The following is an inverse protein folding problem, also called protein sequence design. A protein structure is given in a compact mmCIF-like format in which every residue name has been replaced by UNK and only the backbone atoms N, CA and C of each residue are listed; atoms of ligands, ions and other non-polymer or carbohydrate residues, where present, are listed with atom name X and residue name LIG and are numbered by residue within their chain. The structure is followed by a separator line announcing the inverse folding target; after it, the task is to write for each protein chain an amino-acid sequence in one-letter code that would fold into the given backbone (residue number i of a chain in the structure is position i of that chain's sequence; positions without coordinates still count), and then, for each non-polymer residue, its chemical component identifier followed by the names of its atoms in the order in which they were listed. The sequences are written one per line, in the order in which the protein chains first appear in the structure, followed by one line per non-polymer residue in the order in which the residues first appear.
data_IF_391675664953
#
_entry.id   IF_391675664953
#
_cell.length_a   1.000
_cell.length_b   1.000
_cell.length_c   1.000
_cell.angle_alpha   90.00
_cell.angle_beta   90.00
_cell.angle_gamma   90.00
#
_symmetry.space_group_name_H-M   'P 1'
#
loop_
_entity.id
_entity.type
_entity.pdbx_description
1 polymer ?
#
# COMPACT_ATOMS: atom_id res chain seq x y z
N UNK A 1 2.33 12.87 11.54
CA UNK A 1 2.39 14.52 11.98
C UNK A 1 3.31 14.98 11.57
N UNK A 2 2.54 16.44 11.25
CA UNK A 2 3.85 17.73 11.32
C UNK A 2 4.23 18.23 12.39
N UNK A 3 4.34 17.38 12.82
CA UNK A 3 4.93 18.22 14.58
C UNK A 3 6.39 18.25 14.69
N UNK A 4 7.68 18.93 13.81
CA UNK A 4 8.39 19.09 13.65
C UNK A 4 9.60 18.26 13.91
N UNK A 5 9.00 16.77 13.91
CA UNK A 5 9.74 15.16 13.93
C UNK A 5 9.77 14.28 12.72
N UNK A 6 10.86 13.60 11.83
CA UNK A 6 10.83 12.99 11.42
C UNK A 6 9.89 11.69 11.60
N UNK A 7 9.60 10.87 10.82
CA UNK A 7 8.60 9.93 11.14
C UNK A 7 8.55 8.62 9.62
N UNK A 8 7.93 7.67 10.07
CA UNK A 8 8.12 6.83 8.63
C UNK A 8 8.14 7.07 7.75
N UNK A 9 7.48 8.52 7.00
CA UNK A 9 6.63 9.24 5.86
C UNK A 9 8.75 9.74 5.62
N UNK A 10 8.84 10.25 6.23
CA UNK A 10 10.02 11.09 5.64
C UNK A 10 11.40 9.79 5.72
N UNK A 11 11.24 8.77 6.43
CA UNK A 11 12.37 7.95 6.25
C UNK A 11 12.11 7.34 4.77
N UNK A 12 11.10 6.47 4.14
CA UNK A 12 10.55 6.16 3.06
C UNK A 12 10.77 7.29 1.62
N UNK A 13 10.38 8.01 2.10
CA UNK A 13 10.67 9.37 0.68
C UNK A 13 12.44 9.49 1.07
N UNK A 14 13.28 9.59 2.03
CA UNK A 14 14.47 9.69 1.89
C UNK A 14 15.37 8.61 1.45
N UNK A 15 14.44 7.71 2.05
CA UNK A 15 15.94 6.46 1.47
C UNK A 15 15.27 6.44 -0.24
N UNK A 16 13.84 6.54 -0.66
CA UNK A 16 14.52 6.47 -2.28
C UNK A 16 14.67 7.46 -2.75
N UNK A 17 15.44 8.89 -1.98
CA UNK A 17 15.56 9.94 -2.57
C UNK A 17 17.06 9.45 -3.08
N UNK A 18 17.81 9.22 -1.94
CA UNK A 18 18.90 9.23 -1.32
C UNK A 18 19.35 7.53 -2.53
N UNK A 19 18.55 6.81 -2.94
CA UNK A 19 18.88 5.46 -3.64
C UNK A 19 19.06 6.01 -5.00
N UNK A 20 17.69 6.39 -5.28
CA UNK A 20 18.00 6.84 -6.89
C UNK A 20 18.94 8.22 -7.22
N UNK A 21 19.22 8.95 -6.00
CA UNK A 21 20.81 9.96 -6.09
C UNK A 21 21.76 9.18 -6.25
N UNK A 22 21.81 8.13 -5.60
CA UNK A 22 22.90 7.00 -5.45
C UNK A 22 23.53 6.16 -6.76
N UNK A 23 22.00 5.94 -7.22
CA UNK A 23 22.15 5.39 -8.67
C UNK A 23 22.29 5.68 -9.94
N UNK A 24 21.87 7.27 -9.74
CA UNK A 24 22.09 8.25 -11.00
C UNK A 24 23.35 8.56 -10.93
N UNK A 25 24.05 8.85 -10.24
CA UNK A 25 25.36 9.38 -9.43
C UNK A 25 27.00 8.55 -9.35
N UNK A 26 26.26 7.52 -8.97
CA UNK A 26 27.44 6.91 -8.46
C UNK A 26 27.96 7.10 -7.24
N UNK A 27 27.73 8.30 -6.17
CA UNK A 27 28.07 9.19 -5.27
C UNK A 27 28.13 8.50 -4.55
N UNK A 28 29.22 8.13 -3.26
CA UNK A 28 29.04 7.00 -2.12
C UNK A 28 28.38 8.02 -1.22
N UNK A 29 28.26 9.16 -0.98
CA UNK A 29 27.45 9.69 -0.02
C UNK A 29 26.46 9.32 -0.17
N UNK A 30 25.54 9.72 -0.88
CA UNK A 30 24.00 8.87 -1.35
C UNK A 30 23.47 7.87 -0.52
N UNK A 31 24.88 6.29 -1.24
CA UNK A 31 24.40 5.33 -0.43
C UNK A 31 24.39 5.20 0.82
N UNK A 32 24.98 5.94 1.38
CA UNK A 32 25.56 6.34 2.98
C UNK A 32 23.67 7.02 3.68
N UNK A 33 23.59 7.71 2.64
CA UNK A 33 22.59 8.27 3.43
C UNK A 33 21.39 7.21 3.17
N UNK A 34 21.26 6.66 1.89
CA UNK A 34 20.40 5.69 1.92
C UNK A 34 20.57 4.06 2.81
N UNK A 35 21.42 4.02 3.23
CA UNK A 35 21.97 3.03 4.48
C UNK A 35 21.22 3.38 5.57
N UNK A 36 21.60 4.63 6.38
CA UNK A 36 20.85 5.08 6.98
C UNK A 36 19.70 5.48 7.03
N UNK A 37 18.74 5.52 6.15
CA UNK A 37 17.22 5.67 5.90
C UNK A 37 16.99 4.10 6.06
N UNK A 38 17.13 3.24 5.49
CA UNK A 38 16.91 1.92 5.53
C UNK A 38 17.59 1.53 6.68
N UNK A 39 18.26 1.85 7.76
CA UNK A 39 18.26 0.98 8.79
C UNK A 39 17.29 1.84 10.02
N UNK A 40 16.76 3.22 9.58
CA UNK A 40 16.03 3.75 10.56
C UNK A 40 14.33 3.50 10.11
N UNK A 41 14.29 2.65 8.69
CA UNK A 41 12.96 2.04 8.92
C UNK A 41 13.13 0.51 8.95
N UNK A 42 14.05 -0.12 9.24
CA UNK A 42 14.43 -1.56 10.03
C UNK A 42 14.05 -1.36 11.20
N UNK A 43 14.73 -0.25 11.90
CA UNK A 43 14.16 0.05 13.66
C UNK A 43 12.81 0.36 13.79
N UNK A 44 11.86 0.75 12.98
CA UNK A 44 10.40 0.83 13.14
C UNK A 44 9.94 -0.35 12.86
N UNK A 45 10.15 -1.55 12.46
CA UNK A 45 10.03 -2.90 12.56
C UNK A 45 9.18 -3.35 14.12
N UNK A 46 7.88 -3.59 14.79
CA UNK A 46 7.99 -3.29 16.00
C UNK A 46 6.68 -4.92 15.88
N UNK A 47 6.78 -5.23 17.30
CA UNK A 47 6.02 -6.03 17.89
C UNK A 47 5.28 -5.95 19.19
N UNK A 48 4.00 -7.13 19.36
CA UNK A 48 3.82 -6.87 20.85
C UNK A 48 2.90 -8.16 20.76
N UNK A 49 2.29 -8.46 21.81
CA UNK A 49 1.45 -9.88 22.13
C UNK A 49 1.01 -10.21 21.12
N UNK A 50 -0.04 -9.23 20.34
CA UNK A 50 -0.61 -9.35 19.47
C UNK A 50 -0.17 -9.71 17.86
N UNK A 51 0.51 -8.83 17.52
CA UNK A 51 0.93 -8.51 16.35
C UNK A 51 2.32 -8.48 15.95
N UNK A 52 3.30 -8.82 15.37
CA UNK A 52 4.30 -8.92 14.71
C UNK A 52 4.55 -8.21 13.11
N UNK A 53 6.38 -8.12 13.48
CA UNK A 53 6.22 -7.38 11.93
C UNK A 53 4.82 -5.91 11.29
N UNK A 54 4.72 -5.41 11.88
CA UNK A 54 3.86 -3.67 11.97
C UNK A 54 5.07 -2.94 11.79
N UNK A 55 4.95 -2.11 11.32
CA UNK A 55 5.58 -0.50 10.85
C UNK A 55 5.17 0.82 12.35
N UNK A 56 5.75 0.46 13.00
CA UNK A 56 5.38 1.90 13.88
C UNK A 56 5.43 3.45 13.21
N UNK A 57 4.50 4.22 13.04
CA UNK A 57 4.71 5.77 12.20
C UNK A 57 5.34 6.41 13.11
N UNK A 58 5.59 6.50 14.27
CA UNK A 58 6.39 7.50 15.13
C UNK A 58 7.72 6.62 16.18
N UNK A 59 8.45 7.40 16.53
CA UNK A 59 9.36 7.30 17.03
C UNK A 59 9.04 6.40 18.78
N UNK A 60 8.08 6.80 19.22
CA UNK A 60 7.32 6.08 20.69
C UNK A 60 7.07 4.96 20.25
N UNK A 61 6.88 4.75 19.02
CA UNK A 61 5.55 2.97 19.16
C UNK A 61 4.30 2.88 19.24
N UNK A 62 3.90 4.81 19.77
CA UNK A 62 2.16 4.65 20.06
C UNK A 62 1.27 4.51 18.62
N UNK A 63 1.85 4.79 17.69
CA UNK A 63 1.35 4.56 16.59
C UNK A 63 1.09 3.96 15.56
N UNK A 64 0.73 3.10 14.82
CA UNK A 64 0.72 2.24 14.25
C UNK A 64 0.64 3.31 12.73
N UNK A 65 1.75 2.66 11.71
CA UNK A 65 1.56 3.36 9.91
C UNK A 65 0.73 2.03 9.41
N UNK A 66 -0.68 3.73 8.88
CA UNK A 66 -1.19 3.18 7.90
C UNK A 66 -1.88 4.54 7.16
N UNK A 67 -1.93 4.08 5.79
CA UNK A 67 -1.76 5.39 4.65
C UNK A 67 -2.92 5.56 3.67
N UNK A 68 -3.93 5.69 3.56
CA UNK A 68 -5.07 5.75 2.38
C UNK A 68 -4.44 5.51 0.96
N UNK A 69 -2.96 5.35 0.77
CA UNK A 69 -2.54 6.06 -0.59
C UNK A 69 -1.21 5.14 -0.61
N UNK A 70 -0.49 5.08 0.19
CA UNK A 70 1.19 4.66 0.17
C UNK A 70 1.91 3.74 1.09
N UNK A 71 1.07 3.05 1.84
CA UNK A 71 1.32 1.47 2.78
C UNK A 71 1.97 0.70 2.28
N UNK A 72 2.19 0.60 0.89
CA UNK A 72 3.28 -0.46 0.38
C UNK A 72 4.59 0.19 -0.02
N UNK A 73 4.70 1.72 0.22
CA UNK A 73 5.67 2.15 -0.01
C UNK A 73 7.05 2.21 0.35
N UNK A 74 6.81 1.74 1.87
CA UNK A 74 8.04 1.58 2.67
C UNK A 74 8.77 0.18 2.33
N UNK A 75 7.54 -0.63 1.78
CA UNK A 75 8.91 -2.27 1.74
C UNK A 75 9.58 -1.67 0.14
N UNK A 76 8.52 -1.29 -0.90
CA UNK A 76 9.10 -0.65 -2.28
C UNK A 76 10.41 0.16 -2.00
N UNK A 77 10.72 0.87 -1.06
CA UNK A 77 11.53 1.70 -1.10
C UNK A 77 12.91 0.70 -0.60
N UNK A 78 12.90 -0.04 0.25
CA UNK A 78 13.88 -0.97 0.94
C UNK A 78 13.87 -1.91 -0.03
N UNK A 79 13.11 -2.50 -0.99
CA UNK A 79 13.41 -3.67 -2.21
C UNK A 79 14.10 -2.80 -3.20
N UNK A 80 13.96 -1.61 -3.40
CA UNK A 80 14.67 -0.61 -4.56
C UNK A 80 15.95 -0.49 -3.90
N UNK A 81 16.61 0.27 -2.78
CA UNK A 81 17.63 0.13 -2.24
C UNK A 81 18.24 -1.60 -2.32
N UNK A 82 17.69 -2.12 -1.78
CA UNK A 82 18.37 -3.36 -1.90
C UNK A 82 19.06 -4.26 -2.88
N UNK A 83 18.56 -3.36 -4.19
CA UNK A 83 19.24 -3.72 -5.13
C UNK A 83 20.14 -2.63 -5.74
N UNK A 84 20.48 -1.76 -5.12
CA UNK A 84 21.82 -1.33 -5.27
C UNK A 84 22.54 -1.25 -4.37
N UNK A 85 22.21 -1.78 -2.81
CA UNK A 85 23.54 -2.13 -1.96
C UNK A 85 24.48 -3.18 -2.25
N UNK A 86 25.99 -3.14 -2.23
CA UNK A 86 26.78 -4.24 -2.40
C UNK A 86 27.07 -4.78 -1.11
N UNK A 87 26.81 -4.14 0.38
CA UNK A 87 27.61 -4.51 1.06
C UNK A 87 25.88 -5.99 1.52
N UNK A 88 26.14 -7.16 1.69
CA UNK A 88 25.24 -8.22 2.18
C UNK A 88 24.85 -7.82 3.24
N UNK A 89 25.06 -7.33 4.19
CA UNK A 89 24.59 -6.75 5.85
C UNK A 89 23.66 -6.10 5.57
N UNK A 90 24.22 -4.86 5.46
CA UNK A 90 22.72 -3.52 4.37
C UNK A 90 22.08 -4.63 3.72
N UNK A 91 22.10 -5.31 3.03
CA UNK A 91 21.10 -5.82 1.78
C UNK A 91 20.18 -6.82 2.75
N UNK A 92 20.98 -7.34 3.44
CA UNK A 92 19.72 -8.48 4.37
C UNK A 92 19.17 -8.14 5.10
N UNK A 93 19.64 -6.75 5.90
CA UNK A 93 18.97 -6.41 6.66
C UNK A 93 17.51 -5.54 5.97
N UNK A 94 17.55 -5.25 4.84
CA UNK A 94 16.60 -4.53 3.86
C UNK A 94 15.68 -5.86 3.36
N UNK A 95 16.03 -6.50 3.20
CA UNK A 95 15.40 -7.74 2.62
C UNK A 95 14.56 -8.48 4.30
N UNK A 96 14.85 -8.98 5.02
CA UNK A 96 14.48 -8.81 6.21
C UNK A 96 13.18 -8.25 7.02
N UNK A 97 13.50 -6.97 7.15
CA UNK A 97 12.57 -5.70 7.53
C UNK A 97 11.04 -6.39 6.53
N UNK A 98 11.40 -6.19 4.84
CA UNK A 98 10.56 -6.46 4.00
C UNK A 98 9.33 -7.88 4.43
N UNK A 99 10.31 -8.87 4.18
CA UNK A 99 9.61 -10.22 4.97
C UNK A 99 8.65 -10.59 6.47
N UNK A 100 9.35 -9.38 7.41
CA UNK A 100 8.65 -9.46 8.37
C UNK A 100 6.95 -8.39 7.94
N UNK A 101 7.16 -7.61 7.55
CA UNK A 101 6.04 -6.45 7.12
C UNK A 101 5.11 -7.52 5.91
N UNK A 102 5.74 -8.44 5.50
CA UNK A 102 4.81 -9.10 4.11
C UNK A 102 4.29 -10.20 4.92
N UNK A 103 4.45 -10.48 5.70
CA UNK A 103 3.99 -12.04 6.96
C UNK A 103 3.09 -11.49 7.87
N UNK A 104 3.16 -9.62 8.26
CA UNK A 104 2.28 -9.29 8.80
C UNK A 104 1.01 -9.15 8.11
N UNK A 105 1.53 -8.43 6.81
CA UNK A 105 0.13 -7.94 5.87
C UNK A 105 -0.73 -9.45 5.75
N UNK A 106 -0.10 -10.52 5.21
CA UNK A 106 -1.15 -11.78 5.16
C UNK A 106 -1.04 -11.97 5.75
N UNK A 107 -0.80 -11.99 7.68
CA UNK A 107 -1.48 -12.82 8.33
C UNK A 107 -2.97 -11.77 8.92
N UNK A 108 -3.07 -10.22 8.88
CA UNK A 108 -4.20 -9.53 8.58
C UNK A 108 -4.93 -10.04 7.90
N UNK A 109 -4.78 -10.28 6.54
CA UNK A 109 -5.64 -10.51 5.15
C UNK A 109 -6.46 -12.18 6.06
N UNK A 110 -5.91 -12.82 6.47
CA UNK A 110 -6.33 -14.14 7.06
C UNK A 110 -6.80 -14.25 8.91
N UNK A 111 -6.71 -13.12 9.28
CA UNK A 111 -7.50 -12.78 10.79
C UNK A 111 -9.18 -13.04 10.77
N UNK A 112 -9.54 -12.60 9.68
CA UNK A 112 -10.95 -12.44 9.95
C UNK A 112 -11.92 -12.92 8.52
N UNK A 113 -12.72 -13.66 8.23
CA UNK A 113 -13.50 -13.80 7.09
C UNK A 113 -13.66 -12.56 6.22
N UNK A 114 -12.57 -12.96 5.10
CA UNK A 114 -11.96 -12.25 3.86
C UNK A 114 -11.94 -12.82 2.44
N UNK A 115 -13.49 -13.34 2.11
CA UNK A 115 -13.75 -13.42 1.02
C UNK A 115 -13.10 -12.69 -0.52
N UNK A 116 -12.55 -11.33 -0.35
CA UNK A 116 -12.44 -10.50 -1.73
C UNK A 116 -10.72 -10.70 -0.89
N UNK A 117 -10.09 -10.81 -0.36
CA UNK A 117 -8.75 -11.01 0.40
C UNK A 117 -8.54 -9.62 0.04
N UNK A 118 -8.99 -8.54 0.36
CA UNK A 118 -8.80 -7.03 0.95
C UNK A 118 -7.68 -7.06 1.99
N UNK A 119 -6.41 -5.69 1.38
CA UNK A 119 -5.44 -5.90 2.25
C UNK A 119 -6.42 -5.52 3.50
N UNK A 120 -6.15 -5.66 4.80
CA UNK A 120 -6.16 -5.44 6.38
C UNK A 120 -5.41 -4.38 6.41
N UNK A 121 -5.82 -3.36 7.26
CA UNK A 121 -4.88 -2.46 8.01
C UNK A 121 -4.68 -2.74 9.83
N UNK A 122 -3.85 -2.27 10.44
CA UNK A 122 -3.83 -1.51 11.66
C UNK A 122 -3.96 -0.69 12.25
N UNK A 123 -4.61 0.05 13.16
CA UNK A 123 -4.97 1.12 12.75
C UNK A 123 -5.18 1.63 14.08
N UNK A 124 -5.11 2.92 14.64
CA UNK A 124 -5.36 3.55 15.79
C UNK A 124 -6.21 5.34 15.32
N UNK A 125 -7.38 4.72 16.15
CA UNK A 125 -8.28 6.02 15.95
C UNK A 125 -7.86 6.89 17.07
N UNK A 126 -8.05 8.39 16.28
CA UNK A 126 -7.22 9.67 17.22
C UNK A 126 -7.49 9.84 18.78
N UNK A 127 -8.77 9.62 18.96
CA UNK A 127 -9.15 9.57 20.05
C UNK A 127 -9.12 8.50 21.21
N UNK A 128 -8.64 7.06 20.84
CA UNK A 128 -8.66 6.14 21.47
C UNK A 128 -6.87 5.93 21.72
N UNK A 129 -6.73 5.05 22.46
CA UNK A 129 -5.76 4.82 22.62
C UNK A 129 -4.72 3.18 22.12
N UNK A 130 -6.03 2.10 21.95
CA UNK A 130 -5.41 0.93 21.45
C UNK A 130 -5.42 0.61 20.01
N UNK A 131 -4.64 -0.17 19.21
CA UNK A 131 -4.63 -0.33 18.10
C UNK A 131 -5.36 -1.34 17.57
N UNK A 132 -6.30 -1.40 16.85
CA UNK A 132 -7.19 -2.41 16.18
C UNK A 132 -6.96 -2.21 15.11
N UNK A 133 -7.57 -3.90 14.40
CA UNK A 133 -7.25 -4.38 13.23
C UNK A 133 -8.32 -4.39 12.42
N UNK A 134 -8.50 -2.83 10.77
CA UNK A 134 -9.26 -3.07 9.82
C UNK A 134 -9.40 -3.23 9.13
N UNK A 135 -10.73 -3.45 8.36
CA UNK A 135 -10.19 -3.07 6.74
C UNK A 135 -9.72 -1.96 6.28
N UNK A 136 -10.62 -0.73 6.57
CA UNK A 136 -10.45 0.74 6.17
C UNK A 136 -9.47 1.92 7.44
N UNK A 137 -9.22 2.51 6.80
CA UNK A 137 -8.60 3.66 7.81
C UNK A 137 -9.74 4.33 8.76
N UNK A 138 -9.41 4.67 9.85
CA UNK A 138 -10.44 5.12 10.57
C UNK A 138 -10.40 6.69 10.33
N UNK A 139 -11.95 6.92 10.59
CA UNK A 139 -12.76 8.11 9.93
C UNK A 139 -12.02 8.99 11.03
N UNK A 140 -11.94 8.57 12.11
CA UNK A 140 -11.16 9.41 13.20
C UNK A 140 -9.90 9.64 13.35
N UNK A 141 -9.35 10.49 12.70
CA UNK A 141 -7.85 10.34 12.63
C UNK A 141 -7.60 11.90 12.94
N UNK A 142 -6.03 12.31 12.85
CA UNK A 142 -5.74 13.49 12.88
C UNK A 142 -5.95 14.50 12.15
N UNK A 143 -6.29 14.73 11.55
CA UNK A 143 -7.14 15.56 10.22
C UNK A 143 -8.28 16.33 10.48
N UNK A 144 -9.33 15.03 11.12
CA UNK A 144 -10.53 14.78 11.65
C UNK A 144 -11.46 15.53 10.88
N UNK A 145 -11.60 15.51 9.50
CA UNK A 145 -11.91 15.36 8.37
C UNK A 145 -11.79 14.36 7.25
N UNK A 146 -10.46 14.02 6.87
CA UNK A 146 -9.87 13.19 6.07
C UNK A 146 -10.01 11.93 6.12
N UNK A 147 -10.75 11.10 4.98
CA UNK A 147 -10.85 10.06 4.86
C UNK A 147 -11.43 9.49 3.41
N UNK A 148 -10.98 8.80 2.60
CA UNK A 148 -11.67 8.39 1.33
C UNK A 148 -11.26 6.75 0.99
N UNK A 149 -11.98 6.57 0.05
CA UNK A 149 -11.50 5.00 -0.47
C UNK A 149 -9.74 4.84 -1.01
N UNK A 150 -9.21 3.47 -1.05
CA UNK A 150 -7.93 3.65 -0.51
C UNK A 150 -7.56 2.75 -1.62
N UNK A 151 -7.70 2.96 -3.15
CA UNK A 151 -7.37 2.45 -4.09
C UNK A 151 -5.67 2.72 -4.80
N UNK A 152 -5.02 3.77 -4.00
CA UNK A 152 -3.52 3.60 -4.10
C UNK A 152 -3.02 3.02 -3.47
N UNK A 153 -3.72 2.32 -2.08
CA UNK A 153 -2.95 2.27 -0.86
C UNK A 153 -2.93 0.54 -1.47
N UNK A 154 -4.24 -0.13 -1.79
CA UNK A 154 -3.98 -1.17 -2.33
C UNK A 154 -2.97 -1.72 -3.66
N UNK A 155 -3.39 -0.76 -4.29
CA UNK A 155 -2.41 -0.96 -5.36
C UNK A 155 -0.62 -0.64 -4.60
N UNK A 156 -0.20 0.21 -3.83
CA UNK A 156 0.64 0.43 -3.52
C UNK A 156 1.00 -1.33 -2.73
N UNK A 157 0.72 -1.38 -2.01
CA UNK A 157 0.85 -3.35 -1.62
C UNK A 157 0.69 -3.76 -2.46
N UNK A 158 -0.34 -4.11 -3.67
CA UNK A 158 0.63 -5.02 -4.55
C UNK A 158 1.45 -5.20 -5.30
N UNK A 159 2.11 -3.41 -5.26
CA UNK A 159 3.26 -3.67 -5.92
C UNK A 159 4.54 -4.42 -5.33
N UNK A 160 4.23 -4.29 -3.42
CA UNK A 160 5.15 -4.50 -3.00
C UNK A 160 5.50 -6.01 -2.53
N UNK A 161 4.21 -6.36 -2.73
CA UNK A 161 3.83 -8.51 -3.21
C UNK A 161 4.62 -8.60 -4.12
N UNK A 162 4.13 -8.29 -5.25
CA UNK A 162 4.81 -8.48 -6.57
C UNK A 162 6.29 -8.64 -6.64
N UNK A 163 6.80 -7.60 -6.38
CA UNK A 163 8.11 -7.13 -5.81
C UNK A 163 9.05 -8.11 -5.22
N UNK A 164 8.63 -8.19 -4.03
CA UNK A 164 8.80 -9.29 -2.61
C UNK A 164 9.13 -10.75 -3.48
N UNK A 165 7.74 -11.07 -4.32
CA UNK A 165 7.55 -12.54 -4.85
C UNK A 165 8.95 -12.48 -5.85
N UNK A 166 9.30 -11.43 -6.43
CA UNK A 166 10.35 -11.66 -7.48
C UNK A 166 11.53 -11.66 -7.31
N UNK A 167 12.03 -10.70 -5.72
CA UNK A 167 13.43 -10.28 -5.43
C UNK A 167 13.63 -10.79 -4.35
N UNK A 168 12.92 -11.18 -3.06
CA UNK A 168 13.06 -12.32 -2.12
C UNK A 168 12.38 -13.76 -2.27
N UNK A 169 12.57 -14.41 -3.57
CA UNK A 169 11.82 -15.57 -4.14
C UNK A 169 12.90 -16.51 -3.08
N UNK A 170 14.21 -16.26 -3.30
CA UNK A 170 14.96 -17.54 -2.06
C UNK A 170 14.93 -17.19 -0.28
N UNK A 171 13.97 -16.07 -0.08
CA UNK A 171 14.11 -16.06 0.96
C UNK A 171 12.09 -15.72 1.95
N UNK A 172 11.54 -15.68 0.43
CA UNK A 172 10.25 -16.16 1.35
C UNK A 172 9.28 -17.73 1.07
N UNK A 173 10.35 -18.33 0.09
CA UNK A 173 9.82 -19.73 0.02
C UNK A 173 8.49 -19.71 -1.10
N UNK A 174 8.39 -21.34 -1.56
CA UNK A 174 7.58 -21.52 -3.10
C UNK A 174 5.96 -21.03 -2.49
N UNK A 175 5.36 -21.33 -1.46
CA UNK A 175 4.11 -20.95 -0.68
C UNK A 175 3.82 -19.49 -0.78
N UNK A 176 4.90 -18.71 0.08
CA UNK A 176 4.64 -17.59 0.77
C UNK A 176 4.55 -16.49 -0.81
N UNK A 177 5.50 -17.23 -1.57
CA UNK A 177 5.53 -15.89 -3.42
C UNK A 177 4.10 -16.67 -4.34
N UNK A 178 3.44 -17.81 -3.82
CA UNK A 178 2.27 -18.10 -4.17
C UNK A 178 0.82 -17.13 -3.67
N UNK A 179 0.98 -17.07 -2.16
CA UNK A 179 0.41 -16.30 -1.65
C UNK A 179 0.52 -15.21 -1.98
N UNK A 180 1.45 -14.30 -2.11
CA UNK A 180 1.57 -12.89 -2.59
C UNK A 180 1.43 -12.73 -3.74
N UNK A 181 1.73 -13.44 -4.97
CA UNK A 181 0.77 -13.63 -6.35
C UNK A 181 -0.82 -13.07 -6.15
N UNK A 182 -1.04 -13.95 -5.76
CA UNK A 182 -2.63 -14.08 -5.45
C UNK A 182 -2.91 -13.41 -4.36
N UNK A 183 -2.75 -12.64 -3.84
CA UNK A 183 -3.02 -11.43 -2.50
C UNK A 183 -2.67 -9.70 -3.73
N UNK A 184 -1.60 -10.03 -4.18
CA UNK A 184 -1.41 -8.71 -5.31
C UNK A 184 -3.06 -8.49 -6.46
N UNK A 185 -3.09 -10.14 -7.27
CA UNK A 185 -4.33 -10.07 -7.72
C UNK A 185 -5.15 -9.87 -7.11
N UNK A 186 -5.59 -9.93 -6.14
CA UNK A 186 -6.95 -9.95 -5.16
C UNK A 186 -7.38 -8.08 -5.00
N UNK A 187 -6.02 -7.61 -4.67
CA UNK A 187 -6.13 -5.72 -4.80
C UNK A 187 -6.29 -5.46 -5.83
N UNK A 188 -5.70 -5.82 -6.98
CA UNK A 188 -6.65 -5.43 -8.82
C UNK A 188 -7.90 -5.89 -9.18
N UNK A 189 -8.54 -6.78 -8.54
CA UNK A 189 -9.55 -6.99 -8.69
C UNK A 189 -10.62 -6.53 -8.05
N UNK A 190 -10.44 -6.03 -6.93
CA UNK A 190 -11.28 -5.50 -6.14
C UNK A 190 -11.45 -3.89 -7.12
N UNK A 191 -10.31 -3.14 -7.00
CA UNK A 191 -10.58 -2.14 -8.19
C UNK A 191 -11.09 -1.88 -9.92
N UNK A 192 -11.17 -3.58 -9.92
CA UNK A 192 -11.68 -3.76 -11.35
C UNK A 192 -12.94 -4.32 -11.12
N UNK A 193 -13.71 -4.84 -10.40
CA UNK A 193 -14.66 -4.82 -10.09
C UNK A 193 -15.54 -5.98 -9.32
N UNK A 194 -14.29 -7.02 -8.65
CA UNK A 194 -14.42 -8.20 -7.86
C UNK A 194 -14.87 -7.72 -6.51
N UNK A 195 -16.02 -6.62 -5.74
CA UNK A 195 -15.72 -5.84 -4.46
C UNK A 195 -17.50 -6.48 -4.39
N UNK A 196 -17.77 -5.81 -3.17
CA UNK A 196 -19.64 -6.17 -2.88
C UNK A 196 -20.70 -4.91 -4.08
N UNK A 197 -19.86 -4.03 -4.18
CA UNK A 197 -20.74 -3.04 -5.44
C UNK A 197 -20.90 -3.72 -6.47
N UNK A 198 -20.24 -4.50 -7.40
CA UNK A 198 -20.37 -4.59 -8.40
C UNK A 198 -19.56 -3.58 -9.47
N UNK A 199 -18.70 -2.86 -8.82
CA UNK A 199 -18.16 -1.70 -9.79
C UNK A 199 -16.68 -1.58 -10.03
N UNK A 200 -16.44 -1.68 -11.35
CA UNK A 200 -15.21 -0.90 -11.55
C UNK A 200 -14.88 0.11 -11.63
N UNK A 201 -14.01 0.39 -10.73
CA UNK A 201 -13.22 1.00 -10.25
C UNK A 201 -12.22 2.28 -11.08
N UNK A 202 -11.79 1.68 -12.25
CA UNK A 202 -11.13 2.52 -13.44
C UNK A 202 -12.29 2.89 -13.84
N UNK A 203 -12.41 4.31 -14.73
CA UNK A 203 -13.57 4.64 -15.13
C UNK A 203 -13.50 4.58 -16.69
N UNK A 204 -14.20 4.53 -17.45
CA UNK A 204 -14.58 3.63 -18.80
C UNK A 204 -14.22 2.45 -19.31
N UNK A 205 -13.84 1.35 -18.14
CA UNK A 205 -13.94 0.31 -18.22
C UNK A 205 -14.71 -0.79 -17.17
N UNK A 206 -14.94 -2.16 -17.96
CA UNK A 206 -16.03 -2.72 -16.67
C UNK A 206 -17.16 -2.22 -16.99
N UNK A 207 -17.82 -2.10 -15.62
CA UNK A 207 -19.22 -1.94 -15.57
C UNK A 207 -19.66 -1.14 -14.27
N UNK A 208 -21.23 -0.44 -14.21
CA UNK A 208 -20.88 0.63 -13.17
C UNK A 208 -20.23 1.61 -12.22
N UNK A 209 -19.52 2.07 -13.82
CA UNK A 209 -18.54 3.02 -13.50
C UNK A 209 -19.52 4.59 -13.01
N UNK A 210 -18.79 5.69 -11.93
CA UNK A 210 -19.81 6.83 -11.69
C UNK A 210 -18.92 7.56 -11.91
N UNK A 211 -19.64 8.78 -12.24
CA UNK A 211 -19.96 10.28 -12.31
C UNK A 211 -19.12 11.16 -11.07
N UNK A 212 -17.79 12.05 -10.88
CA UNK A 212 -17.94 12.36 -9.56
C UNK A 212 -18.95 13.85 -9.48
N UNK A 213 -18.88 14.02 -10.82
CA UNK A 213 -20.17 15.48 -10.28
C UNK A 213 -20.58 15.90 -12.22
N UNK A 214 -21.74 16.09 -12.62
CA UNK A 214 -22.12 16.71 -13.67
C UNK A 214 -21.17 17.91 -14.68
N UNK A 215 -20.74 18.66 -13.34
CA UNK A 215 -19.79 19.60 -13.79
C UNK A 215 -18.36 19.14 -13.63
N UNK A 216 -17.95 18.49 -13.52
CA UNK A 216 -16.61 17.77 -12.76
C UNK A 216 -16.68 16.28 -13.11
N UNK A 217 -16.46 16.09 -14.50
CA UNK A 217 -16.76 14.69 -14.70
C UNK A 217 -15.66 14.20 -14.58
N UNK A 218 -15.47 12.32 -14.53
CA UNK A 218 -14.32 11.86 -14.92
C UNK A 218 -13.96 11.55 -15.74
N UNK A 219 -12.24 11.36 -15.94
CA UNK A 219 -11.92 10.95 -17.14
C UNK A 219 -11.42 9.71 -17.36
N UNK A 220 -11.83 9.18 -18.43
CA UNK A 220 -11.22 7.76 -18.83
C UNK A 220 -9.74 7.30 -18.38
N UNK A 221 -9.74 6.33 -18.00
CA UNK A 221 -8.64 6.00 -17.30
C UNK A 221 -8.29 6.14 -16.48
N UNK A 222 -9.07 7.10 -15.74
CA UNK A 222 -8.82 7.79 -14.14
C UNK A 222 -9.22 6.60 -13.61
N UNK A 223 -9.09 6.15 -12.09
CA UNK A 223 -9.28 5.71 -11.30
C UNK A 223 -10.09 6.48 -10.09
N UNK A 224 -11.26 6.00 -9.56
CA UNK A 224 -11.74 7.38 -8.43
C UNK A 224 -11.36 6.49 -6.84
N UNK A 225 -11.66 7.20 -5.81
CA UNK A 225 -11.35 7.22 -4.22
C UNK A 225 -11.61 5.86 -4.17
N UNK A 226 -12.96 5.71 -4.54
CA UNK A 226 -13.37 4.23 -4.18
C UNK A 226 -14.29 4.02 -2.88
N UNK A 227 -14.15 2.44 -2.44
CA UNK A 227 -14.84 2.17 -1.42
C UNK A 227 -14.12 2.65 0.45
N UNK A 228 -15.09 2.73 1.21
CA UNK A 228 -14.67 2.98 2.29
C UNK A 228 -15.42 2.02 3.39
N UNK A 229 -15.19 2.06 4.71
CA UNK A 229 -16.22 2.46 5.54
C UNK A 229 -17.43 2.86 5.51
N UNK A 230 -18.26 2.78 6.17
CA UNK A 230 -19.34 3.74 6.07
C UNK A 230 -19.48 4.81 7.45
N UNK A 231 -20.10 5.93 7.41
CA UNK A 231 -19.42 7.08 8.09
C UNK A 231 -19.78 7.12 9.44
N UNK A 232 -21.34 6.26 9.47
CA UNK A 232 -22.04 6.43 10.70
C UNK A 232 -21.48 4.78 11.26
N UNK A 233 -21.03 3.71 10.59
CA UNK A 233 -19.94 2.49 11.59
C UNK A 233 -19.10 2.39 10.49
N UNK A 234 -18.25 2.31 11.11
CA UNK A 234 -16.30 1.94 10.74
C UNK A 234 -16.75 0.67 10.68
N UNK A 235 -17.09 -0.35 10.62
CA UNK A 235 -17.61 -1.76 10.85
C UNK A 235 -18.42 -2.10 10.03
N UNK A 236 -18.99 -0.91 9.03
CA UNK A 236 -19.66 -1.60 8.11
C UNK A 236 -19.00 -0.88 6.72
N UNK A 237 -19.57 -1.40 5.74
CA UNK A 237 -19.06 -0.69 4.03
C UNK A 237 -20.19 -0.05 3.00
N UNK A 238 -19.28 1.15 2.72
CA UNK A 238 -19.94 2.53 1.96
C UNK A 238 -18.94 2.50 0.22
N UNK A 239 -19.96 2.57 -0.03
CA UNK A 239 -20.13 3.39 -1.80
C UNK A 239 -21.17 3.84 -2.85
N UNK A 240 -21.09 5.07 -2.38
CA UNK A 240 -22.32 6.00 -2.78
C UNK A 240 -23.51 5.77 -2.60
N UNK A 241 -23.70 5.48 -1.20
CA UNK A 241 -24.95 4.63 -1.17
C UNK A 241 -25.20 5.53 0.05
N UNK A 242 -26.72 5.47 0.62
CA UNK A 242 -26.93 6.33 2.00
C UNK A 242 -27.45 8.28 1.80
N UNK A 243 -27.73 9.13 2.97
CA UNK A 243 -27.85 10.06 3.12
C UNK A 243 -26.08 11.13 2.78
N UNK A 244 -25.28 10.41 3.03
CA UNK A 244 -23.57 11.07 3.22
C UNK A 244 -23.60 11.09 1.45
N UNK A 245 -24.06 10.23 0.60
CA UNK A 245 -23.67 10.09 -0.84
C UNK A 245 -24.22 11.40 -1.83
N UNK A 246 -25.31 11.95 -1.15
CA UNK A 246 -26.15 12.83 -1.69
C UNK A 246 -25.59 14.10 -1.50
N UNK A 247 -24.79 14.41 -0.17
CA UNK A 247 -24.23 15.39 -0.02
C UNK A 247 -22.78 15.55 -0.67
N UNK A 248 -22.83 17.16 -1.28
CA UNK A 248 -21.42 17.29 -1.85
C UNK A 248 -20.29 17.36 -1.08
N UNK A 249 -20.33 17.40 0.25
CA UNK A 249 -19.32 17.25 1.31
C UNK A 249 -18.23 16.20 1.75
N UNK A 250 -19.10 15.19 0.69
CA UNK A 250 -19.09 13.83 1.17
C UNK A 250 -18.66 12.63 -0.04
N UNK A 251 -19.67 12.76 -0.95
CA UNK A 251 -19.26 12.54 -2.56
C UNK A 251 -17.91 12.26 -2.78
N UNK A 252 -16.77 13.29 -2.59
CA UNK A 252 -15.42 13.27 -2.98
C UNK A 252 -14.85 12.05 -2.29
N UNK A 253 -14.70 11.47 -1.49
CA UNK A 253 -14.60 10.69 -0.70
C UNK A 253 -14.46 9.24 -1.49
N UNK A 254 -15.37 8.72 -2.43
CA UNK A 254 -15.99 7.74 -3.12
C UNK A 254 -15.86 8.13 -4.44
N UNK A 255 -16.02 9.41 -5.19
CA UNK A 255 -16.47 9.58 -6.68
C UNK A 255 -15.23 10.22 -7.30
N UNK A 256 -14.62 10.93 -6.40
CA UNK A 256 -13.36 11.66 -7.16
C UNK A 256 -12.14 10.84 -7.86
N UNK A 257 -11.84 11.20 -8.85
CA UNK A 257 -10.07 10.62 -9.38
C UNK A 257 -9.15 11.27 -8.73
N UNK A 258 -8.60 10.57 -8.26
CA UNK A 258 -6.86 11.19 -7.60
C UNK A 258 -5.93 10.48 -8.35
N UNK A 259 -4.65 11.39 -8.99
CA UNK A 259 -3.76 10.88 -9.21
C UNK A 259 -2.90 9.75 -8.97
N UNK A 260 -3.01 9.86 -7.63
CA UNK A 260 -2.07 8.57 -6.85
C UNK A 260 -2.53 6.66 -7.30
N UNK A 261 -4.08 6.92 -7.24
CA UNK A 261 -4.90 5.52 -7.71
C UNK A 261 -4.29 5.44 -9.05
N UNK A 262 -4.33 5.44 -9.98
CA UNK A 262 -4.09 5.72 -11.38
C UNK A 262 -2.20 5.20 -11.09
N UNK A 263 -1.35 6.39 -11.12
CA UNK A 263 -0.15 5.65 -10.23
C UNK A 263 0.15 4.41 -10.02
N UNK A 264 -0.40 4.08 -8.65
CA UNK A 264 0.12 2.81 -8.49
C UNK A 264 -0.62 1.77 -9.10
N UNK A 265 -1.74 1.99 -9.62
CA UNK A 265 -2.65 0.80 -10.46
C UNK A 265 -1.38 0.42 -11.79
N UNK A 266 -1.35 1.63 -12.18
CA UNK A 266 -0.54 1.67 -13.51
C UNK A 266 0.71 0.86 -13.70
N UNK A 267 1.46 0.81 -11.72
CA UNK A 267 2.85 0.14 -11.51
C UNK A 267 2.39 -1.32 -11.21
N UNK A 268 1.41 -1.57 -10.80
CA UNK A 268 0.81 -3.21 -9.85
C UNK A 268 0.31 -3.82 -10.93
N UNK A 269 -0.55 -2.87 -12.16
CA UNK A 269 -0.40 -3.75 -13.76
C UNK A 269 -0.04 -4.14 -14.39
N UNK A 270 0.98 -3.39 -14.29
CA UNK A 270 2.63 -3.97 -15.27
C UNK A 270 3.25 -5.14 -14.62
N UNK A 271 3.53 -4.91 -13.29
CA UNK A 271 4.12 -5.68 -12.58
C UNK A 271 3.56 -6.93 -12.49
N UNK A 272 1.91 -6.92 -12.61
CA UNK A 272 1.24 -8.11 -12.49
C UNK A 272 1.59 -8.90 -13.62
N UNK A 273 1.84 -8.21 -14.78
CA UNK A 273 1.83 -8.64 -16.31
C UNK A 273 3.21 -9.40 -16.39
N UNK A 274 4.15 -9.10 -15.85
CA UNK A 274 5.19 -9.12 -15.51
C UNK A 274 5.39 -10.92 -15.05
N UNK A 275 4.79 -10.89 -13.95
CA UNK A 275 5.05 -12.07 -13.18
C UNK A 275 4.20 -13.06 -13.50
N UNK A 276 2.15 -13.02 -14.39
CA UNK A 276 1.99 -13.63 -15.05
C UNK A 276 2.71 -14.64 -16.41
N UNK A 277 3.12 -13.38 -17.63
CA UNK A 277 4.30 -14.04 -17.95
C UNK A 277 5.28 -15.21 -18.66
N UNK A 278 5.46 -15.19 -17.03
CA UNK A 278 7.29 -15.49 -16.85
C UNK A 278 8.27 -14.62 -17.04
N UNK A 279 9.34 -15.41 -17.15
CA UNK A 279 10.76 -14.43 -17.32
C UNK A 279 10.52 -14.50 -19.11
N UNK A 280 10.34 -13.22 -19.42
CA UNK A 280 10.29 -13.26 -20.87
C UNK A 280 12.07 -14.15 -21.70
N UNK A 281 11.84 -15.27 -22.19
CA UNK A 281 12.35 -16.30 -22.89
C UNK A 281 13.52 -15.49 -23.63
N UNK A 282 14.63 -15.22 -23.11
CA UNK A 282 15.64 -14.08 -23.56
C UNK A 282 16.10 -14.87 -24.96
N UNK A 283 16.47 -14.08 -25.92
CA UNK A 283 16.77 -14.96 -27.29
C UNK A 283 17.14 -16.13 -27.34
N UNK A 284 16.77 -17.15 -27.79
CA UNK A 284 17.25 -18.74 -27.55
C UNK A 284 18.21 -18.09 -28.98
N UNK A 285 19.93 -18.31 -28.41
CA UNK A 285 20.80 -18.00 -29.23
C UNK A 285 20.95 -19.30 -30.13
N UNK A 286 20.49 -18.73 -31.27
CA UNK A 286 21.39 -19.70 -32.75
C UNK A 286 22.30 -18.97 -33.37
#
# INVERSE_FOLDING_TARGET
SNDGRENIVDDYCALLAATELHAATQEARYLERARQRAASLAARVSSNDRWRGWLRADDKGERPFFHASDEGLPAAALMRYAEIESDETCRHGARETVRQWIEFQLALMDEVPNPFRYARQLVKRFSERDFQTAFFMPHDNETRYWWQGENARIASIAVSFLWARERLASHVGADTAARLLAAAQSQLDWILGLNPFDSCLLHGRGRNNREYAINIPNAPGGIYNGITADPDNERDIAFLNGPHAAHPRFVWRWAEQWIPHAGWFLLAATLLNRALDGPAAGPSGQ
#
